data_IF_805241552082
#
_entry.id   IF_805241552082
#
_cell.length_a   1.000
_cell.length_b   1.000
_cell.length_c   1.000
_cell.angle_alpha   90.00
_cell.angle_beta   90.00
_cell.angle_gamma   90.00
#
_symmetry.space_group_name_H-M   'P 1'
#
loop_
_entity.id
_entity.type
_entity.pdbx_description
1 polymer ?
#
# COMPACT_ATOMS: atom_id res chain seq x y z
N UNK A 1 14.69 9.09 -1.18
CA UNK A 1 14.88 9.07 0.27
C UNK A 1 13.29 9.26 1.10
N UNK A 2 13.41 7.95 2.18
CA UNK A 2 12.01 7.78 2.34
C UNK A 2 11.75 7.78 4.44
N UNK A 3 10.90 8.30 4.66
CA UNK A 3 10.45 8.03 6.15
C UNK A 3 12.21 8.04 7.06
N UNK A 4 12.10 9.54 7.33
CA UNK A 4 13.44 9.61 7.96
C UNK A 4 12.91 9.58 9.71
N UNK A 5 13.24 8.64 10.22
CA UNK A 5 13.31 8.22 11.90
C UNK A 5 14.35 8.92 12.16
N UNK A 6 13.59 10.10 12.79
CA UNK A 6 14.73 11.32 13.73
C UNK A 6 15.49 10.38 15.16
N UNK A 7 14.18 10.32 16.07
CA UNK A 7 14.67 9.75 17.26
C UNK A 7 13.44 8.26 17.69
N UNK A 8 14.30 7.39 18.06
CA UNK A 8 13.71 6.07 18.09
C UNK A 8 14.06 6.18 20.64
N UNK A 9 12.84 6.30 21.27
CA UNK A 9 12.92 5.42 22.77
C UNK A 9 12.08 4.37 22.54
N UNK A 10 12.08 3.17 22.34
CA UNK A 10 11.54 2.28 22.11
C UNK A 10 11.87 0.87 22.90
N UNK A 11 11.16 0.78 23.82
CA UNK A 11 11.03 -0.40 24.71
C UNK A 11 10.16 -1.36 24.10
N UNK A 12 10.71 -2.55 24.08
CA UNK A 12 10.11 -3.71 23.29
C UNK A 12 9.05 -4.29 24.42
N UNK A 13 7.53 -4.42 24.10
CA UNK A 13 6.27 -4.67 24.54
C UNK A 13 6.50 -3.65 25.92
N UNK A 14 6.81 -2.34 25.50
CA UNK A 14 6.95 -1.30 26.64
C UNK A 14 5.96 0.19 26.25
N UNK A 15 6.37 0.89 26.95
CA UNK A 15 6.07 2.49 26.67
C UNK A 15 7.22 3.62 25.90
N UNK A 16 6.68 3.88 24.69
CA UNK A 16 7.77 4.68 23.91
C UNK A 16 7.27 5.46 22.81
N UNK A 17 8.62 6.47 22.72
CA UNK A 17 7.94 7.50 21.69
C UNK A 17 8.95 7.53 20.35
N UNK A 18 8.69 7.86 19.29
CA UNK A 18 9.18 8.05 17.76
C UNK A 18 8.92 9.45 17.12
N UNK A 19 9.71 9.63 17.15
CA UNK A 19 9.98 11.04 16.04
C UNK A 19 9.97 11.02 14.96
N UNK A 20 8.80 11.16 13.75
CA UNK A 20 9.12 10.34 12.29
C UNK A 20 9.01 11.58 11.49
N UNK A 21 9.55 12.02 10.00
CA UNK A 21 8.86 12.61 9.02
C UNK A 21 9.07 12.15 8.28
N UNK A 22 6.94 12.26 7.97
CA UNK A 22 6.73 11.43 6.65
C UNK A 22 7.37 12.12 5.46
N UNK A 23 8.08 11.43 4.54
CA UNK A 23 8.43 11.90 2.69
C UNK A 23 7.63 11.71 1.64
N UNK A 24 6.91 10.29 1.73
CA UNK A 24 6.08 10.08 1.17
C UNK A 24 4.92 10.18 1.21
N UNK A 25 3.54 9.56 0.21
CA UNK A 25 2.32 9.55 0.67
C UNK A 25 2.24 8.12 1.14
N UNK A 26 3.46 6.90 0.99
CA UNK A 26 3.31 5.55 1.59
C UNK A 26 3.76 6.06 3.11
N UNK A 27 4.44 6.92 3.53
CA UNK A 27 4.74 7.23 4.77
C UNK A 27 3.50 7.62 5.51
N UNK A 28 2.64 8.67 5.00
CA UNK A 28 1.14 8.93 5.88
C UNK A 28 0.40 7.36 5.74
N UNK A 29 0.34 6.90 5.30
CA UNK A 29 -0.37 5.69 5.25
C UNK A 29 0.21 4.44 6.45
N UNK A 30 1.45 4.62 6.71
CA UNK A 30 2.30 3.74 7.99
C UNK A 30 1.81 4.29 9.05
N UNK A 31 1.64 5.95 8.90
CA UNK A 31 1.53 6.78 10.37
C UNK A 31 0.10 6.27 10.30
N UNK A 32 -0.84 6.32 9.39
CA UNK A 32 -1.94 5.76 9.71
C UNK A 32 -2.30 4.48 10.10
N UNK A 33 -1.63 3.50 10.22
CA UNK A 33 -2.04 2.26 10.13
C UNK A 33 -0.76 2.02 11.75
N UNK A 34 -0.14 2.88 11.78
CA UNK A 34 0.44 3.31 13.18
C UNK A 34 -0.28 3.47 14.71
N UNK A 35 -0.80 4.90 14.18
CA UNK A 35 -2.27 5.60 15.14
C UNK A 35 -3.27 4.46 15.25
N UNK A 36 -3.35 4.82 16.62
CA UNK A 36 -4.80 4.15 17.30
C UNK A 36 -5.28 4.83 18.48
N UNK A 37 -6.49 4.71 18.51
CA UNK A 37 -6.91 5.57 19.59
C UNK A 37 -6.69 4.99 21.13
N UNK A 38 -6.19 6.03 22.18
CA UNK A 38 -5.43 5.49 23.07
C UNK A 38 -3.90 6.44 23.10
N UNK A 39 -3.47 6.51 21.81
CA UNK A 39 -1.77 7.03 21.52
C UNK A 39 -2.15 8.38 21.67
N UNK A 40 -0.77 9.41 22.24
CA UNK A 40 -0.62 10.68 22.28
C UNK A 40 0.08 11.10 20.82
N UNK A 41 -0.41 11.77 19.89
CA UNK A 41 0.37 12.39 19.14
C UNK A 41 0.36 14.00 19.27
N UNK A 42 2.07 14.30 18.95
CA UNK A 42 2.36 15.51 19.18
C UNK A 42 3.32 16.04 17.56
N UNK A 43 2.56 16.73 17.17
CA UNK A 43 2.87 18.22 16.11
C UNK A 43 2.91 19.02 15.97
N UNK A 44 3.53 19.79 15.20
CA UNK A 44 3.94 21.43 14.92
C UNK A 44 2.66 21.80 14.02
N UNK A 45 1.68 22.65 14.57
CA UNK A 45 0.49 23.31 13.57
C UNK A 45 0.25 25.09 13.84
N UNK A 46 -0.19 25.40 12.85
CA UNK A 46 -0.07 27.23 12.25
C UNK A 46 -1.51 27.31 13.13
N UNK A 47 -1.70 27.93 14.48
CA UNK A 47 -2.92 28.03 14.77
C UNK A 47 -3.30 29.83 15.07
N UNK A 48 -4.46 30.08 14.50
CA UNK A 48 -4.47 31.80 14.63
C UNK A 48 -5.12 31.90 15.92
N UNK A 49 -4.31 32.46 16.83
CA UNK A 49 -4.24 32.64 17.83
C UNK A 49 -5.25 34.58 18.37
N UNK A 50 -6.57 34.53 18.36
CA UNK A 50 -6.93 36.37 18.90
C UNK A 50 -6.16 36.67 20.38
N UNK A 51 -5.25 37.81 20.21
CA UNK A 51 -5.22 38.60 21.28
C UNK A 51 -6.27 39.98 21.25
N UNK A 52 -6.47 39.89 22.63
CA UNK A 52 -7.50 41.05 22.81
C UNK A 52 -5.91 42.40 23.19
N UNK A 53 -6.29 43.46 22.28
CA UNK A 53 -5.33 44.65 22.25
C UNK A 53 -5.99 45.27 23.49
N UNK A 54 -4.97 45.99 24.17
CA UNK A 54 -5.92 46.81 25.37
C UNK A 54 -6.59 47.98 24.67
N UNK A 55 -6.42 48.78 23.59
CA UNK A 55 -7.64 49.32 22.76
C UNK A 55 -8.37 49.06 22.73
N UNK A 56 -8.94 47.55 22.89
CA UNK A 56 -10.09 46.58 21.78
C UNK A 56 -10.67 46.86 21.38
N UNK A 57 -9.57 46.44 20.28
CA UNK A 57 -9.00 45.71 18.60
C UNK A 57 -8.98 44.39 19.34
N UNK A 58 -9.35 43.42 18.27
CA UNK A 58 -9.18 42.26 18.22
C UNK A 58 -7.94 41.97 16.88
N UNK A 59 -6.81 41.63 17.68
CA UNK A 59 -5.68 41.37 16.51
C UNK A 59 -5.73 40.00 16.41
N UNK A 60 -5.27 39.50 15.17
CA UNK A 60 -4.91 37.89 14.90
C UNK A 60 -3.99 37.39 14.72
N UNK A 61 -2.75 36.75 15.19
CA UNK A 61 -2.02 36.58 15.15
C UNK A 61 -1.96 34.90 14.36
N UNK A 62 -1.47 34.35 13.44
CA UNK A 62 -1.00 33.35 13.15
C UNK A 62 0.80 32.44 14.00
N UNK A 63 0.35 32.01 14.65
CA UNK A 63 1.60 31.20 15.75
C UNK A 63 1.97 29.75 15.35
N UNK A 64 2.68 29.42 15.57
CA UNK A 64 3.22 27.86 15.33
C UNK A 64 3.00 27.49 16.75
N UNK A 65 2.80 26.61 16.45
CA UNK A 65 1.90 26.20 18.36
C UNK A 65 2.78 24.18 17.82
N UNK A 66 3.26 23.67 19.05
CA UNK A 66 3.50 22.53 19.55
C UNK A 66 2.18 22.00 20.34
N UNK A 67 1.18 21.24 19.21
CA UNK A 67 0.05 20.41 20.33
C UNK A 67 0.56 18.89 20.58
N UNK A 68 0.00 18.52 21.32
CA UNK A 68 0.20 17.45 21.68
C UNK A 68 -1.67 16.83 22.13
N UNK A 69 -1.72 16.07 21.39
CA UNK A 69 -3.37 15.27 21.29
C UNK A 69 -3.42 13.90 21.64
N UNK A 70 -4.69 13.42 22.44
CA UNK A 70 -4.75 12.09 22.64
C UNK A 70 -5.73 12.08 21.82
N UNK A 71 -5.42 10.53 21.33
CA UNK A 71 -6.73 9.82 20.03
C UNK A 71 -7.44 9.42 20.74
N UNK A 72 -8.97 9.99 21.05
CA UNK A 72 -9.85 9.52 22.10
C UNK A 72 -11.34 9.40 21.23
N UNK A 73 -11.75 8.09 21.43
CA UNK A 73 -13.00 8.06 20.57
C UNK A 73 -14.22 9.25 20.94
N UNK A 74 -14.38 10.21 20.23
CA UNK A 74 -15.84 11.23 20.30
C UNK A 74 -15.65 12.54 20.49
N UNK A 75 -13.86 12.96 20.89
CA UNK A 75 -13.32 13.80 20.84
C UNK A 75 -13.21 15.02 19.37
N UNK A 76 -13.78 16.01 18.89
CA UNK A 76 -12.87 16.93 18.36
C UNK A 76 -12.00 17.29 18.13
N UNK A 77 -10.66 16.45 18.07
CA UNK A 77 -9.58 17.41 18.28
C UNK A 77 -8.80 17.20 16.28
N UNK A 78 -8.57 18.47 15.49
CA UNK A 78 -8.22 18.30 14.31
C UNK A 78 -6.59 18.64 14.22
N UNK A 79 -5.90 17.16 13.89
CA UNK A 79 -4.10 17.60 13.72
C UNK A 79 -4.08 16.64 12.27
N UNK A 80 -3.39 17.99 11.90
CA UNK A 80 -3.17 17.62 10.49
C UNK A 80 -2.06 17.08 10.17
N UNK A 81 -0.98 16.16 9.74
CA UNK A 81 0.21 15.50 9.13
C UNK A 81 0.24 15.83 8.08
N UNK A 82 1.48 16.43 7.70
CA UNK A 82 1.77 17.10 6.28
C UNK A 82 3.01 16.08 6.30
N UNK A 83 3.14 15.94 4.79
CA UNK A 83 4.77 15.04 3.82
C UNK A 83 5.71 16.56 4.48
N UNK A 84 7.18 16.13 4.74
CA UNK A 84 8.30 16.79 5.45
C UNK A 84 7.98 17.31 6.75
N UNK A 85 6.65 17.36 7.48
CA UNK A 85 6.53 17.92 8.69
C UNK A 85 6.90 17.05 10.08
N UNK A 86 7.63 16.97 10.98
CA UNK A 86 7.91 15.58 11.76
C UNK A 86 6.71 15.91 12.99
N UNK A 87 6.40 15.07 13.42
CA UNK A 87 5.35 14.40 14.17
C UNK A 87 5.65 13.28 15.27
N UNK A 88 5.60 13.37 16.18
CA UNK A 88 6.15 12.52 17.24
C UNK A 88 5.20 11.88 17.81
N UNK A 89 5.01 10.48 17.58
CA UNK A 89 4.05 9.14 18.26
C UNK A 89 4.36 8.84 19.61
N UNK A 90 3.76 8.89 20.86
CA UNK A 90 3.29 8.15 21.66
C UNK A 90 2.81 7.04 21.91
N UNK A 91 3.11 5.87 22.63
CA UNK A 91 2.37 4.86 22.65
C UNK A 91 2.73 4.25 23.98
N UNK A 92 1.51 3.43 24.70
CA UNK A 92 2.31 3.11 26.09
C UNK A 92 2.50 1.91 25.89
N UNK A 93 1.84 1.17 24.87
CA UNK A 93 2.54 -0.30 24.32
C UNK A 93 3.44 -0.51 22.72
N UNK A 94 4.52 -0.63 22.38
CA UNK A 94 5.01 -1.05 21.00
C UNK A 94 5.50 -2.48 21.09
N UNK A 95 4.26 -2.88 20.19
CA UNK A 95 4.28 -4.59 19.96
C UNK A 95 5.18 -4.79 18.61
N UNK A 96 5.71 -5.89 18.24
CA UNK A 96 6.37 -6.59 17.82
C UNK A 96 6.26 -5.95 16.13
N UNK A 97 5.18 -6.09 15.83
CA UNK A 97 4.36 -6.01 13.96
C UNK A 97 4.49 -4.35 14.35
N UNK A 98 4.52 -3.62 15.10
CA UNK A 98 4.47 -2.13 15.29
C UNK A 98 5.93 -1.74 14.71
N UNK A 99 7.24 -2.39 15.50
CA UNK A 99 8.24 -2.06 15.48
C UNK A 99 8.81 -2.73 14.24
N UNK A 100 8.00 -3.93 13.52
CA UNK A 100 8.64 -4.09 12.37
C UNK A 100 8.18 -3.45 11.01
N UNK A 101 6.71 -2.39 11.36
CA UNK A 101 6.48 -1.73 10.68
C UNK A 101 7.08 -0.69 10.37
N UNK A 102 7.62 -0.20 11.44
CA UNK A 102 8.66 0.79 11.80
C UNK A 102 10.09 0.74 10.96
N UNK A 103 10.29 -0.60 10.98
CA UNK A 103 11.42 -0.75 10.68
C UNK A 103 11.47 -1.10 9.02
N UNK A 104 10.83 -1.71 8.71
CA UNK A 104 10.09 -1.37 7.15
C UNK A 104 10.02 -0.11 6.77
N UNK A 105 9.17 0.69 6.95
CA UNK A 105 9.38 2.37 6.72
C UNK A 105 10.84 2.95 6.93
N UNK A 106 11.76 2.09 7.47
CA UNK A 106 13.48 2.90 7.89
C UNK A 106 13.78 2.79 6.91
N UNK A 107 13.44 1.60 6.02
CA UNK A 107 14.48 0.88 4.70
C UNK A 107 14.54 2.21 3.43
N UNK A 108 15.93 2.43 3.10
CA UNK A 108 15.38 3.41 2.08
C UNK A 108 15.80 2.83 1.37
N UNK A 109 15.88 2.02 0.85
CA UNK A 109 15.70 0.54 -0.52
C UNK A 109 14.72 0.60 -1.04
N UNK A 110 13.50 1.00 -0.32
CA UNK A 110 12.16 0.71 -0.95
C UNK A 110 11.78 1.87 -1.56
N UNK A 111 11.71 1.99 -2.50
CA UNK A 111 10.74 3.36 -2.97
C UNK A 111 9.52 2.69 -3.88
N UNK A 112 8.91 3.37 -4.53
CA UNK A 112 7.78 3.24 -5.74
C UNK A 112 8.52 2.03 -6.29
N UNK A 113 7.41 1.54 -6.39
CA UNK A 113 7.57 -0.23 -7.34
C UNK A 113 7.95 -0.19 -8.87
N UNK A 114 6.51 0.21 -9.29
CA UNK A 114 5.63 0.13 -10.51
C UNK A 114 4.97 1.04 -10.61
N UNK A 115 4.91 2.01 -11.59
CA UNK A 115 4.43 2.62 -12.49
C UNK A 115 3.31 1.56 -13.63
N UNK A 116 2.12 1.63 -13.84
CA UNK A 116 0.85 1.29 -14.44
C UNK A 116 0.34 2.07 -15.09
N UNK A 117 -0.12 1.96 -16.91
CA UNK A 117 -0.56 3.33 -17.29
C UNK A 117 -1.42 1.75 -18.22
N UNK A 118 -2.82 2.50 -17.45
CA UNK A 118 -4.56 1.13 -18.14
C UNK A 118 -5.13 2.28 -19.14
N UNK A 119 -5.41 1.27 -20.46
CA UNK A 119 -5.36 2.13 -21.48
C UNK A 119 -6.91 1.65 -22.11
N UNK A 120 -8.24 2.10 -22.30
CA UNK A 120 -9.29 1.87 -22.99
C UNK A 120 -9.94 2.82 -23.85
N UNK A 121 -10.57 2.57 -24.59
CA UNK A 121 -10.83 3.61 -25.89
C UNK A 121 -11.79 4.75 -24.54
N UNK A 122 -11.78 5.37 -24.49
CA UNK A 122 -12.41 7.04 -24.02
C UNK A 122 -11.45 6.81 -22.34
N UNK A 123 -10.85 6.24 -22.04
CA UNK A 123 -10.70 5.31 -20.85
C UNK A 123 -9.16 5.64 -20.48
N UNK A 124 -8.25 6.09 -19.55
CA UNK A 124 -6.84 6.01 -19.26
C UNK A 124 -6.66 6.14 -17.77
N UNK A 125 -6.22 5.47 -16.85
CA UNK A 125 -5.55 5.64 -15.51
C UNK A 125 -4.21 5.55 -15.37
N UNK A 126 -3.49 6.41 -14.63
CA UNK A 126 -2.15 6.30 -14.26
C UNK A 126 -2.23 6.18 -12.95
N UNK A 127 -1.48 4.68 -12.68
CA UNK A 127 -1.56 4.14 -11.36
C UNK A 127 -0.15 4.26 -11.02
N UNK A 128 0.51 4.21 -9.53
CA UNK A 128 1.87 4.39 -8.97
C UNK A 128 1.35 3.24 -7.84
N UNK A 129 2.29 1.96 -7.66
CA UNK A 129 1.86 1.09 -7.26
C UNK A 129 3.13 0.88 -5.81
N UNK A 130 2.81 1.72 -5.18
CA UNK A 130 3.78 1.42 -3.73
C UNK A 130 4.17 0.76 -3.22
N UNK A 131 5.04 0.63 -2.02
CA UNK A 131 5.03 -0.92 -1.26
C UNK A 131 3.84 -1.15 -0.71
N UNK A 132 3.08 -0.60 -0.20
CA UNK A 132 2.00 -0.17 0.92
C UNK A 132 0.60 0.31 0.33
N UNK A 133 0.65 1.09 -0.41
CA UNK A 133 -0.18 1.45 -1.02
C UNK A 133 -0.29 1.80 -2.75
N UNK A 134 -1.33 1.25 -3.88
CA UNK A 134 -1.54 1.68 -4.96
C UNK A 134 -1.97 2.66 -5.23
N UNK A 135 -1.52 4.46 -5.61
CA UNK A 135 -2.28 5.56 -5.62
C UNK A 135 -2.86 5.61 -6.93
N UNK A 136 -3.64 6.17 -7.56
CA UNK A 136 -4.13 6.61 -8.38
C UNK A 136 -3.62 8.10 -9.01
N UNK A 137 -2.52 8.64 -9.60
CA UNK A 137 -2.29 9.49 -10.08
C UNK A 137 -2.91 10.31 -10.89
N UNK A 138 -3.68 9.63 -11.75
CA UNK A 138 -4.63 10.31 -13.15
C UNK A 138 -5.43 9.63 -13.44
N UNK A 139 -6.95 10.28 -13.79
CA UNK A 139 -8.06 9.58 -14.57
C UNK A 139 -7.70 10.56 -15.68
N UNK A 140 -8.12 9.70 -16.68
CA UNK A 140 -8.17 10.99 -17.81
C UNK A 140 -9.72 10.21 -18.77
N UNK A 141 -10.46 10.52 -18.71
CA UNK A 141 -11.79 10.29 -19.26
C UNK A 141 -12.06 11.26 -20.41
N UNK A 142 -12.56 10.45 -21.81
CA UNK A 142 -13.18 11.32 -23.12
C UNK A 142 -14.09 10.65 -23.42
N UNK A 143 -15.32 11.11 -23.26
CA UNK A 143 -16.98 10.60 -23.99
C UNK A 143 -16.39 10.70 -25.77
N UNK A 144 -16.26 9.25 -26.28
CA UNK A 144 -15.87 8.50 -27.60
C UNK A 144 -17.42 8.78 -28.26
N UNK A 145 -17.69 9.17 -28.95
CA UNK A 145 -18.95 9.68 -29.80
C UNK A 145 -19.31 8.24 -30.17
N UNK A 146 -20.48 7.37 -29.85
CA UNK A 146 -21.10 6.18 -30.49
C UNK A 146 -21.63 6.26 -31.97
N UNK A 147 -21.12 5.49 -32.91
CA UNK A 147 -21.66 5.21 -34.15
C UNK A 147 -22.97 5.26 -33.98
N UNK A 148 -23.59 6.63 -34.75
CA UNK A 148 -25.08 7.08 -34.95
C UNK A 148 -25.16 8.45 -36.10
N UNK A 149 -25.60 8.37 -37.41
CA UNK A 149 -26.11 8.91 -37.71
C UNK A 149 -24.65 9.75 -38.83
N UNK A 150 -25.23 11.00 -39.40
CA UNK A 150 -23.67 11.81 -40.69
C UNK A 150 -22.43 11.88 -39.85
N UNK A 151 -22.24 11.77 -38.63
CA UNK A 151 -21.43 12.19 -37.62
C UNK A 151 -19.74 11.46 -38.00
N UNK A 152 -20.21 10.15 -39.01
CA UNK A 152 -18.73 8.61 -38.74
C UNK A 152 -18.00 9.60 -39.50
N UNK A 153 -18.01 10.78 -40.40
CA UNK A 153 -16.86 11.58 -40.97
C UNK A 153 -15.87 11.79 -39.75
N UNK A 154 -15.91 12.76 -39.24
CA UNK A 154 -15.69 12.86 -38.26
C UNK A 154 -14.88 12.16 -37.16
N UNK A 155 -16.00 10.78 -36.79
CA UNK A 155 -15.81 10.08 -35.85
C UNK A 155 -14.09 9.08 -36.36
N UNK A 156 -14.17 9.23 -37.81
CA UNK A 156 -13.17 7.89 -38.15
C UNK A 156 -11.86 9.03 -38.13
N UNK A 157 -12.04 10.56 -38.39
CA UNK A 157 -10.75 10.96 -38.33
C UNK A 157 -10.32 10.72 -37.08
N UNK A 158 -11.01 11.28 -35.83
CA UNK A 158 -10.81 11.09 -34.18
C UNK A 158 -10.56 9.79 -33.66
N UNK A 159 -11.23 8.97 -34.53
CA UNK A 159 -10.69 7.52 -34.09
C UNK A 159 -9.34 6.82 -34.73
N UNK A 160 -9.16 7.53 -35.80
CA UNK A 160 -7.89 6.93 -37.02
C UNK A 160 -6.69 7.91 -36.18
N UNK A 161 -7.01 9.45 -35.85
CA UNK A 161 -6.18 10.00 -34.66
C UNK A 161 -5.80 9.74 -33.33
N UNK A 162 -6.45 8.76 -32.84
CA UNK A 162 -6.51 7.82 -31.07
C UNK A 162 -6.18 7.07 -31.51
N UNK A 163 -6.45 6.27 -32.42
CA UNK A 163 -5.81 4.53 -32.06
C UNK A 163 -4.38 4.63 -33.11
N UNK A 164 -4.53 5.71 -34.11
CA UNK A 164 -2.40 5.97 -34.57
C UNK A 164 -2.09 6.21 -33.57
N UNK A 165 -2.19 6.60 -32.64
CA UNK A 165 -1.73 6.81 -30.75
C UNK A 165 -1.89 5.92 -30.33
N UNK A 166 -2.65 4.94 -30.20
CA UNK A 166 -3.14 3.65 -29.31
C UNK A 166 -3.48 2.41 -30.05
N UNK A 167 -3.13 1.98 -31.15
CA UNK A 167 -2.97 0.70 -31.24
C UNK A 167 -1.33 0.27 -30.14
N UNK A 168 -1.82 -0.75 -29.26
CA UNK A 168 -0.67 -0.64 -28.27
C UNK A 168 1.05 -1.08 -28.33
N UNK A 169 1.24 -1.74 -30.01
CA UNK A 169 1.76 -1.97 -30.35
C UNK A 169 3.08 -0.49 -31.30
N UNK A 170 1.82 0.37 -31.44
CA UNK A 170 2.20 1.73 -31.73
C UNK A 170 2.13 2.29 -30.94
N UNK A 171 1.62 2.48 -30.05
CA UNK A 171 2.17 3.83 -28.88
C UNK A 171 3.18 3.65 -28.20
N UNK A 172 3.85 2.21 -27.68
CA UNK A 172 5.38 1.82 -27.41
C UNK A 172 5.79 1.95 -28.57
N UNK A 173 6.20 2.17 -29.56
CA UNK A 173 6.67 2.39 -30.51
C UNK A 173 6.73 4.23 -30.98
N UNK A 174 5.78 4.69 -30.54
CA UNK A 174 5.18 6.29 -30.90
C UNK A 174 5.80 6.73 -29.46
N UNK A 175 6.01 6.29 -28.50
CA UNK A 175 6.21 6.75 -27.08
C UNK A 175 7.99 6.24 -27.43
N UNK A 176 8.45 5.45 -27.75
CA UNK A 176 9.86 5.62 -28.00
C UNK A 176 10.48 6.51 -29.24
N UNK A 177 9.77 6.45 -30.06
CA UNK A 177 10.34 8.01 -31.14
C UNK A 177 10.24 8.97 -30.94
N UNK A 178 9.11 9.39 -30.22
CA UNK A 178 9.11 11.09 -29.26
C UNK A 178 9.81 10.95 -28.07
N UNK A 179 10.23 10.16 -27.47
CA UNK A 179 11.38 10.18 -27.12
C UNK A 179 12.59 10.46 -27.64
N UNK A 180 13.12 9.56 -28.67
CA UNK A 180 13.63 9.54 -29.32
C UNK A 180 14.26 11.40 -29.91
N UNK A 181 12.83 12.00 -30.45
CA UNK A 181 12.75 13.52 -31.06
C UNK A 181 12.99 14.28 -29.94
N UNK A 182 12.49 14.02 -28.81
CA UNK A 182 12.46 14.87 -28.08
C UNK A 182 13.38 15.02 -26.77
N UNK A 183 14.19 14.20 -27.12
CA UNK A 183 15.76 13.91 -26.69
C UNK A 183 15.14 13.35 -24.84
N UNK A 184 14.22 12.79 -24.82
CA UNK A 184 13.57 12.61 -23.25
C UNK A 184 14.65 11.16 -23.09
N UNK A 185 16.21 11.56 -22.08
CA UNK A 185 16.93 10.54 -21.31
C UNK A 185 16.15 9.50 -20.84
N UNK A 186 15.45 10.34 -19.70
CA UNK A 186 14.92 9.03 -18.33
C UNK A 186 14.10 7.93 -18.90
N UNK A 187 13.31 8.18 -20.73
CA UNK A 187 12.59 7.13 -21.65
C UNK A 187 13.90 6.39 -22.21
N UNK A 188 14.79 6.76 -22.82
CA UNK A 188 15.26 6.17 -23.28
C UNK A 188 16.42 5.20 -22.72
N UNK A 189 16.78 5.64 -21.76
CA UNK A 189 17.83 5.08 -21.00
C UNK A 189 17.07 3.71 -20.07
N UNK A 190 15.80 3.82 -20.09
CA UNK A 190 15.03 3.08 -18.97
C UNK A 190 14.34 2.24 -19.82
N UNK A 191 14.27 1.84 -21.42
CA UNK A 191 13.58 1.39 -22.41
C UNK A 191 13.32 0.09 -22.20
N UNK A 192 14.70 -0.76 -21.48
CA UNK A 192 14.30 -2.36 -21.13
C UNK A 192 13.11 -2.56 -20.49
N UNK A 193 12.87 -0.83 -19.03
CA UNK A 193 11.81 -1.70 -18.24
C UNK A 193 10.49 -1.24 -19.04
N UNK A 194 10.38 -0.63 -19.95
CA UNK A 194 9.01 -0.14 -20.46
C UNK A 194 8.16 -1.78 -20.72
N UNK A 195 7.53 -2.24 -20.13
CA UNK A 195 6.85 -3.91 -20.70
C UNK A 195 5.40 -3.66 -20.90
N UNK A 196 5.30 -3.94 -21.95
CA UNK A 196 3.86 -4.35 -22.53
C UNK A 196 2.68 -5.30 -22.26
N UNK A 197 1.96 -5.16 -21.75
CA UNK A 197 1.09 -6.46 -21.13
C UNK A 197 -0.66 -5.83 -21.46
N UNK A 198 -1.40 -7.37 -22.29
CA UNK A 198 -2.48 -7.50 -22.51
C UNK A 198 -3.30 -7.37 -21.27
N UNK A 199 -4.33 -6.93 -21.27
CA UNK A 199 -4.92 -7.03 -20.25
C UNK A 199 -6.81 -6.69 -20.98
N UNK A 200 -7.64 -6.86 -19.84
CA UNK A 200 -9.31 -6.95 -20.74
C UNK A 200 -9.84 -5.79 -20.67
N UNK A 201 -9.58 -5.03 -19.29
CA UNK A 201 -9.95 -3.45 -19.35
C UNK A 201 -9.13 -2.62 -19.09
N UNK A 202 -9.53 -1.30 -19.10
CA UNK A 202 -8.63 0.09 -18.95
C UNK A 202 -9.08 -0.13 -17.74
N UNK A 203 -10.06 -0.41 -16.99
CA UNK A 203 -10.17 -0.42 -15.14
C UNK A 203 -9.55 -0.58 -14.28
N UNK A 204 -9.63 -0.10 -12.98
CA UNK A 204 -8.31 -0.62 -11.82
C UNK A 204 -8.57 -2.30 -11.67
N UNK A 205 -9.94 -2.97 -11.76
CA UNK A 205 -9.61 -4.28 -11.69
C UNK A 205 -8.32 -4.91 -12.77
N UNK A 206 -8.57 -4.60 -13.71
CA UNK A 206 -7.67 -5.51 -14.89
C UNK A 206 -5.78 -5.05 -14.12
N UNK A 207 -5.98 -3.86 -13.09
CA UNK A 207 -4.65 -4.14 -11.85
C UNK A 207 -3.63 -5.39 -11.85
N UNK A 208 -4.93 -6.69 -11.10
CA UNK A 208 -4.65 -7.85 -10.74
C UNK A 208 -4.41 -8.43 -12.58
N UNK A 209 -4.64 -8.79 -13.27
CA UNK A 209 -4.11 -8.66 -14.34
C UNK A 209 -2.60 -9.12 -15.19
N UNK A 210 -2.22 -7.37 -14.67
CA UNK A 210 -0.96 -7.06 -15.17
C UNK A 210 0.09 -7.35 -14.11
N UNK A 211 -0.03 -7.81 -12.41
CA UNK A 211 0.23 -8.01 -11.91
C UNK A 211 0.87 -9.84 -11.79
N UNK A 212 -0.46 -10.66 -12.62
CA UNK A 212 -0.37 -12.02 -12.94
C UNK A 212 0.51 -12.37 -14.26
N UNK A 213 0.86 -11.60 -14.89
CA UNK A 213 1.44 -11.59 -15.84
C UNK A 213 3.29 -12.40 -15.97
N UNK A 214 3.59 -13.11 -16.17
CA UNK A 214 4.94 -13.14 -15.64
C UNK A 214 6.01 -12.58 -15.76
N UNK A 215 5.84 -11.97 -17.79
CA UNK A 215 7.01 -10.81 -17.92
C UNK A 215 7.01 -9.67 -16.58
N UNK A 216 6.13 -9.30 -16.14
CA UNK A 216 5.93 -8.72 -15.03
C UNK A 216 6.40 -8.92 -13.68
N UNK A 217 5.82 -10.25 -13.06
CA UNK A 217 6.21 -10.90 -11.75
C UNK A 217 7.54 -11.25 -11.58
N UNK A 218 8.36 -11.87 -12.44
CA UNK A 218 9.80 -11.80 -12.63
C UNK A 218 10.60 -10.68 -12.57
N UNK A 219 9.90 -8.97 -12.79
CA UNK A 219 10.56 -7.86 -12.72
C UNK A 219 10.03 -7.64 -11.27
N UNK A 220 9.18 -7.48 -10.80
CA UNK A 220 8.51 -7.40 -9.74
C UNK A 220 8.96 -8.33 -8.55
N UNK A 221 9.50 -9.86 -8.75
CA UNK A 221 10.03 -10.51 -7.39
C UNK A 221 9.80 -10.28 -6.24
N UNK A 222 10.74 -9.17 -5.62
CA UNK A 222 11.33 -8.65 -4.81
C UNK A 222 10.25 -8.03 -4.03
N UNK A 223 9.31 -7.46 -4.40
CA UNK A 223 8.65 -5.91 -4.12
C UNK A 223 7.41 -6.95 -3.24
N UNK A 224 6.98 -6.23 -2.08
CA UNK A 224 6.04 -6.48 -1.27
C UNK A 224 4.74 -6.92 -1.79
N UNK A 225 4.35 -6.22 -3.20
CA UNK A 225 3.36 -6.37 -4.30
C UNK A 225 3.34 -7.74 -4.70
N UNK A 226 4.49 -7.93 -5.07
CA UNK A 226 4.49 -9.41 -5.54
C UNK A 226 4.57 -10.65 -4.29
N UNK A 227 4.41 -10.87 -3.47
CA UNK A 227 4.67 -11.23 -2.20
C UNK A 227 2.83 -11.52 -1.96
N UNK A 228 2.18 -10.43 -2.16
CA UNK A 228 1.25 -10.59 -1.53
C UNK A 228 0.32 -10.98 -2.73
N UNK A 229 0.43 -10.93 -3.78
CA UNK A 229 -0.13 -11.47 -5.34
C UNK A 229 0.29 -12.81 -5.19
N UNK A 230 1.20 -13.76 -4.96
CA UNK A 230 1.53 -14.78 -4.75
C UNK A 230 0.55 -15.51 -3.87
N UNK A 231 0.91 -15.03 -2.75
CA UNK A 231 0.06 -15.39 -1.56
C UNK A 231 -1.22 -15.36 -1.66
N UNK A 232 -2.01 -14.63 -2.41
CA UNK A 232 -3.45 -14.95 -2.80
C UNK A 232 -3.73 -15.79 -3.58
N UNK A 233 -2.72 -15.61 -4.56
CA UNK A 233 -2.74 -16.74 -5.46
C UNK A 233 -2.76 -18.03 -5.58
N UNK A 234 -1.47 -18.19 -3.98
CA UNK A 234 -1.55 -19.85 -3.59
C UNK A 234 -2.65 -20.34 -3.09
N UNK A 235 -3.29 -19.32 -2.13
CA UNK A 235 -4.52 -19.66 -1.55
C UNK A 235 -5.74 -19.92 -2.49
N UNK A 236 -5.86 -19.06 -3.48
CA UNK A 236 -7.00 -19.89 -4.18
C UNK A 236 -6.98 -21.05 -4.98
N UNK A 237 -5.72 -21.46 -5.21
CA UNK A 237 -5.06 -22.55 -6.08
C UNK A 237 -5.51 -23.84 -4.82
N UNK A 238 -4.83 -23.20 -3.51
CA UNK A 238 -5.31 -24.33 -2.79
C UNK A 238 -6.69 -24.57 -2.55
N UNK A 239 -7.51 -23.78 -2.34
CA UNK A 239 -9.07 -23.27 -2.39
C UNK A 239 -9.78 -24.47 -3.22
N UNK A 240 -9.16 -24.59 -4.42
CA UNK A 240 -9.97 -24.56 -5.54
C UNK A 240 -9.43 -26.25 -5.65
N UNK A 241 -7.98 -26.41 -5.55
CA UNK A 241 -7.20 -28.15 -5.59
C UNK A 241 -7.55 -29.01 -4.50
N UNK A 242 -7.55 -27.99 -3.01
CA UNK A 242 -7.80 -28.78 -1.89
C UNK A 242 -8.59 -28.30 -0.74
N UNK A 243 -9.49 -28.04 -0.88
CA UNK A 243 -10.84 -27.17 -0.04
C UNK A 243 -10.37 -27.90 1.35
N UNK A 244 -10.37 -28.78 1.88
CA UNK A 244 -9.81 -29.40 3.23
C UNK A 244 -8.56 -27.84 4.16
N UNK A 245 -7.82 -28.03 2.99
CA UNK A 245 -6.27 -27.34 3.77
C UNK A 245 -6.34 -25.88 3.82
N UNK A 246 -7.14 -25.33 2.72
CA UNK A 246 -7.29 -23.70 3.00
C UNK A 246 -8.51 -23.67 3.58
N UNK A 247 -8.90 -22.13 5.03
CA UNK A 247 -9.87 -21.98 5.64
C UNK A 247 -10.04 -20.73 5.55
N UNK A 248 -10.64 -20.29 5.95
CA UNK A 248 -11.39 -18.57 5.75
C UNK A 248 -11.84 -18.26 7.36
N UNK A 249 -11.98 -17.15 7.75
CA UNK A 249 -13.00 -16.94 9.21
C UNK A 249 -12.77 -16.84 9.85
N UNK A 250 -12.85 -16.13 11.43
CA UNK A 250 -11.81 -16.15 12.64
C UNK A 250 -12.16 -17.22 13.34
N UNK A 251 -13.65 -18.17 13.29
CA UNK A 251 -13.73 -19.39 14.00
C UNK A 251 -12.72 -20.68 13.30
N UNK A 252 -12.43 -20.53 12.44
CA UNK A 252 -11.59 -21.69 11.31
C UNK A 252 -10.57 -21.34 11.46
N UNK A 253 -9.84 -20.15 11.57
CA UNK A 253 -8.60 -20.11 12.02
C UNK A 253 -8.22 -19.87 13.35
N UNK A 254 -9.07 -20.08 14.25
CA UNK A 254 -8.60 -20.09 15.45
C UNK A 254 -8.60 -21.74 15.74
N UNK A 255 -9.39 -22.75 15.47
CA UNK A 255 -9.01 -24.02 15.29
C UNK A 255 -8.16 -24.45 14.62
N UNK A 256 -7.69 -23.67 13.53
CA UNK A 256 -6.28 -24.25 12.84
C UNK A 256 -5.23 -23.82 13.63
N UNK A 257 -5.30 -22.78 14.41
CA UNK A 257 -4.48 -22.33 15.68
C UNK A 257 -3.95 -23.05 16.49
N UNK A 258 -5.05 -23.93 17.28
CA UNK A 258 -5.34 -24.70 18.08
C UNK A 258 -4.27 -26.06 17.70
N UNK A 259 -4.77 -25.97 16.74
CA UNK A 259 -4.15 -27.64 16.27
C UNK A 259 -2.71 -27.51 15.54
N UNK A 260 -2.18 -26.01 15.84
CA UNK A 260 -0.45 -25.77 14.92
C UNK A 260 -0.38 -26.00 13.53
N UNK A 261 -1.37 -25.73 13.16
CA UNK A 261 -1.57 -26.78 11.28
C UNK A 261 -1.48 -25.42 10.35
N UNK A 262 -1.61 -24.23 10.76
CA UNK A 262 -1.26 -22.90 9.92
C UNK A 262 0.04 -23.25 9.37
N UNK A 263 0.79 -22.76 8.04
CA UNK A 263 1.35 -22.60 7.12
C UNK A 263 2.04 -21.11 6.69
N UNK A 264 0.81 -20.61 6.07
CA UNK A 264 0.86 -18.96 5.72
C UNK A 264 -1.07 -18.52 6.82
N UNK A 265 -0.05 -17.61 6.94
CA UNK A 265 -1.51 -16.61 7.71
C UNK A 265 -1.87 -15.23 6.88
N UNK A 266 -2.88 -15.85 6.28
CA UNK A 266 -3.53 -13.73 5.76
C UNK A 266 -4.01 -12.91 6.78
N UNK A 267 -3.29 -12.14 6.65
CA UNK A 267 -4.29 -10.72 7.94
C UNK A 267 -4.16 -9.32 6.91
N UNK A 268 -5.51 -9.08 6.99
CA UNK A 268 -5.80 -7.83 6.51
C UNK A 268 -5.29 -6.91 7.65
N UNK A 269 -4.83 -5.29 7.06
CA UNK A 269 -4.22 -4.36 8.45
C UNK A 269 -4.99 -3.54 8.93
N UNK A 270 -6.71 -3.42 8.52
CA UNK A 270 -7.92 -3.07 8.77
C UNK A 270 -7.85 -3.87 10.31
N UNK A 271 -7.93 -4.82 10.37
CA UNK A 271 -8.13 -5.67 11.67
C UNK A 271 -7.10 -5.50 12.46
N UNK A 272 -5.97 -5.39 12.16
CA UNK A 272 -5.17 -5.07 13.05
C UNK A 272 -5.39 -3.30 14.31
N UNK A 273 -6.13 -2.65 13.53
CA UNK A 273 -6.57 -1.35 14.05
C UNK A 273 -7.40 -1.39 15.11
N UNK A 274 -8.33 -2.55 15.08
CA UNK A 274 -9.40 -2.87 16.39
C UNK A 274 -9.10 -2.14 17.62
N UNK A 275 -9.82 -0.94 18.24
CA UNK A 275 -9.53 -0.35 19.05
C UNK A 275 -9.41 -1.27 20.93
N UNK A 276 -10.14 -2.61 20.16
CA UNK A 276 -9.35 -3.54 21.80
C UNK A 276 -8.19 -4.13 21.74
N UNK A 277 -7.29 -3.79 22.60
CA UNK A 277 -6.23 -4.24 22.51
C UNK A 277 -6.03 -5.42 23.19
N UNK A 278 -7.01 -6.44 23.61
CA UNK A 278 -7.41 -7.89 24.02
C UNK A 278 -7.31 -8.58 22.59
N UNK A 279 -8.50 -7.85 21.70
CA UNK A 279 -8.37 -8.81 20.03
C UNK A 279 -7.07 -8.54 19.44
N UNK A 280 -6.41 -7.26 19.51
CA UNK A 280 -5.15 -7.13 19.23
C UNK A 280 -4.14 -8.22 19.19
N UNK A 281 -4.31 -7.93 20.65
CA UNK A 281 -2.84 -8.99 21.16
C UNK A 281 -3.25 -10.68 21.04
N UNK A 282 -4.03 -11.03 20.96
CA UNK A 282 -4.64 -12.27 20.79
C UNK A 282 -4.31 -12.53 18.74
N UNK A 283 -4.52 -11.68 17.96
CA UNK A 283 -4.66 -11.70 16.62
C UNK A 283 -2.89 -11.21 16.36
N UNK A 284 -1.73 -10.80 17.16
CA UNK A 284 -0.97 -10.64 17.16
C UNK A 284 0.14 -11.59 17.60
N UNK A 285 -0.49 -12.23 18.60
CA UNK A 285 0.20 -13.28 19.49
C UNK A 285 0.22 -14.94 18.29
N UNK A 286 -1.19 -15.08 17.79
CA UNK A 286 -1.05 -15.76 16.22
C UNK A 286 -0.02 -15.62 15.76
N UNK A 287 -0.08 -14.42 15.61
CA UNK A 287 1.12 -14.08 13.87
C UNK A 287 2.36 -13.92 14.50
N UNK A 288 2.52 -13.77 15.54
CA UNK A 288 4.20 -13.23 16.36
C UNK A 288 5.10 -14.86 16.64
N UNK A 289 4.49 -15.62 17.45
CA UNK A 289 4.70 -17.18 17.19
C UNK A 289 5.24 -17.77 15.89
N UNK A 290 4.81 -17.12 14.29
CA UNK A 290 5.53 -17.49 13.66
C UNK A 290 6.64 -16.55 13.12
N UNK A 291 6.91 -15.88 13.29
CA UNK A 291 8.31 -14.91 12.73
C UNK A 291 9.61 -15.54 13.89
N UNK A 292 9.08 -16.57 14.76
CA UNK A 292 10.60 -16.79 15.35
C UNK A 292 10.92 -17.88 14.85
N UNK A 293 10.42 -18.91 14.04
CA UNK A 293 10.90 -20.29 13.01
C UNK A 293 11.07 -19.93 11.28
N UNK A 294 10.95 -18.65 11.29
CA UNK A 294 12.14 -18.25 9.75
C UNK A 294 13.59 -17.40 9.73
N UNK A 295 13.99 -17.47 11.33
CA UNK A 295 15.09 -17.08 10.99
C UNK A 295 15.94 -18.43 11.52
N UNK A 296 16.68 -19.45 9.97
CA UNK A 296 17.01 -19.82 10.10
C UNK A 296 16.51 -21.90 10.00
N UNK A 297 16.45 -22.05 8.60
CA UNK A 297 17.38 -23.37 7.76
C UNK A 297 16.95 -23.70 6.74
N UNK A 298 17.21 -23.58 5.75
CA UNK A 298 17.31 -24.13 4.27
C UNK A 298 16.91 -26.15 4.30
N UNK A 299 16.14 -26.81 3.68
CA UNK A 299 15.95 -27.90 3.50
C UNK A 299 14.83 -28.96 4.21
N UNK A 300 13.94 -29.35 4.60
CA UNK A 300 13.27 -30.47 5.24
C UNK A 300 12.28 -30.77 3.61
N UNK A 301 12.80 -32.30 3.53
CA UNK A 301 12.02 -33.15 2.79
C UNK A 301 10.50 -33.86 3.13
N UNK A 302 9.52 -34.17 2.01
CA UNK A 302 8.02 -34.84 2.79
C UNK A 302 8.41 -35.54 3.47
N UNK A 303 8.18 -35.74 5.12
CA UNK A 303 7.96 -37.31 5.83
C UNK A 303 6.58 -37.77 4.59
N UNK A 304 6.65 -38.94 5.07
CA UNK A 304 6.00 -40.24 4.63
C UNK A 304 4.77 -40.00 5.40
N UNK A 305 3.72 -40.41 4.95
CA UNK A 305 2.63 -40.75 5.25
C UNK A 305 2.74 -42.39 6.44
N UNK A 306 2.02 -41.82 7.90
CA UNK A 306 1.84 -42.89 8.80
C UNK A 306 0.48 -43.16 8.18
N UNK A 307 -0.21 -44.51 7.49
CA UNK A 307 -1.65 -44.65 7.47
C UNK A 307 -1.73 -45.32 9.18
N UNK A 308 -2.32 -44.65 9.90
CA UNK A 308 -3.31 -45.34 11.11
C UNK A 308 -4.51 -46.34 10.52
N UNK A 309 -4.82 -46.99 10.29
CA UNK A 309 -5.07 -48.33 9.67
C UNK A 309 -6.01 -48.23 11.15
N UNK A 310 -7.37 -47.71 11.77
CA UNK A 310 -8.32 -47.90 12.57
C UNK A 310 -8.79 -49.52 13.16
N UNK A 311 -8.91 -50.29 14.55
CA UNK A 311 -9.71 -51.44 14.78
C UNK A 311 -10.77 -50.64 15.10
#
# INVERSE_FOLDING_TARGET
>A
MHQKIVRRDLTRNGPGSVKMIPEEADDLWIAYNLIVAGDSVMAVTVRKVMREAASGGRDAERVKLKLEINVEIGAFHTLEIDVNRPFVLRKDIWDSLALDVIHQASDPNASADLAVVLMQEGLCHILLIGKSITLTRARIETSIPRKHGPAVAGYDKALTKFFENILQDQFHKHLMLEAERRQLRSVIENKSRIILVHTTSGDKHSLREVLDAPNVMNMIKDTKAAQEVRGLKDFFSMLSNDPERACYGPKHVEVAHERMAIQTLLITDELFRSSDVATRKKRTTSAADWYCCDSSFPTARPRRHRNVTQG
#
